data_IF_669217563234
#
_entry.id   IF_669217563234
#
_cell.length_a   1.000
_cell.length_b   1.000
_cell.length_c   1.000
_cell.angle_alpha   90.00
_cell.angle_beta   90.00
_cell.angle_gamma   90.00
#
_symmetry.space_group_name_H-M   'P 1'
#
loop_
_entity.id
_entity.type
_entity.pdbx_description
1 polymer ?
#
# COMPACT_ATOMS: atom_id res chain seq x y z
N UNK A 1 13.84 7.39 29.73
CA UNK A 1 13.43 6.78 28.41
C UNK A 1 13.58 7.20 26.93
N UNK A 2 14.15 6.53 26.07
CA UNK A 2 14.41 7.09 24.72
C UNK A 2 13.57 6.85 23.74
N UNK A 3 12.85 8.11 22.99
CA UNK A 3 12.12 7.33 22.33
C UNK A 3 12.29 8.67 20.70
N UNK A 4 11.58 8.14 19.71
CA UNK A 4 11.55 8.98 18.44
C UNK A 4 10.28 9.39 18.46
N UNK A 5 10.01 10.42 18.23
CA UNK A 5 8.52 11.66 17.77
C UNK A 5 8.88 12.01 16.77
N UNK A 6 7.86 11.81 15.70
CA UNK A 6 7.38 12.85 14.69
C UNK A 6 6.91 14.49 14.86
N UNK A 7 7.07 14.78 14.01
CA UNK A 7 6.90 17.11 13.99
C UNK A 7 5.48 16.74 14.56
N UNK A 8 5.39 17.52 15.91
CA UNK A 8 3.64 17.77 16.28
C UNK A 8 3.23 18.94 16.67
N UNK A 9 2.40 19.25 16.68
CA UNK A 9 1.81 20.35 17.54
C UNK A 9 2.18 20.54 19.36
N UNK A 10 1.88 19.26 19.49
CA UNK A 10 2.21 18.83 21.17
C UNK A 10 3.28 19.01 21.46
N UNK A 11 4.29 19.15 20.62
CA UNK A 11 5.58 19.35 21.22
C UNK A 11 6.52 20.46 20.46
N UNK A 12 5.47 21.54 19.66
CA UNK A 12 6.24 22.56 19.10
C UNK A 12 6.90 23.73 19.66
N UNK A 13 6.91 23.73 20.74
CA UNK A 13 7.52 24.62 21.81
C UNK A 13 9.07 24.18 21.95
N UNK A 14 9.02 22.64 22.17
CA UNK A 14 10.55 22.33 22.49
C UNK A 14 11.50 21.90 20.65
N UNK A 15 10.32 21.83 19.85
CA UNK A 15 11.15 21.63 18.97
C UNK A 15 11.52 22.96 18.41
N UNK A 16 10.65 24.08 18.42
CA UNK A 16 10.93 25.15 18.31
C UNK A 16 12.48 26.01 18.58
N UNK A 17 12.33 25.17 19.79
CA UNK A 17 13.84 25.70 20.72
C UNK A 17 14.72 25.33 20.02
N UNK A 18 14.70 23.75 19.76
CA UNK A 18 16.19 22.88 18.93
C UNK A 18 16.30 23.14 17.88
N UNK A 19 15.56 23.54 17.16
CA UNK A 19 16.11 24.07 15.07
C UNK A 19 16.12 25.37 15.27
N UNK A 20 15.92 26.28 16.76
CA UNK A 20 16.53 27.75 16.63
C UNK A 20 18.01 27.85 17.19
N UNK A 21 18.11 26.68 17.78
CA UNK A 21 19.65 27.02 18.38
C UNK A 21 20.60 26.00 17.71
N UNK A 22 20.17 25.29 16.96
CA UNK A 22 21.14 23.97 15.86
C UNK A 22 21.64 24.67 14.83
N UNK A 23 23.12 24.79 14.95
CA UNK A 23 23.66 25.40 14.11
C UNK A 23 23.22 25.53 12.38
N UNK A 24 23.28 26.40 11.49
CA UNK A 24 22.56 26.40 10.30
C UNK A 24 23.20 25.28 9.39
N UNK A 25 24.41 24.91 9.80
CA UNK A 25 25.17 23.78 9.29
C UNK A 25 25.66 22.69 9.93
N UNK A 26 24.88 21.92 10.34
CA UNK A 26 25.68 20.70 12.08
C UNK A 26 26.51 19.67 11.07
N UNK A 27 27.43 19.60 10.63
CA UNK A 27 28.68 18.50 10.27
C UNK A 27 27.70 18.01 8.93
N UNK A 28 26.97 18.94 8.26
CA UNK A 28 26.34 18.29 6.33
C UNK A 28 24.68 18.50 6.90
N UNK A 29 24.40 17.89 8.38
CA UNK A 29 23.09 18.71 8.61
C UNK A 29 22.46 19.63 8.45
N UNK A 30 22.01 20.27 7.19
CA UNK A 30 21.38 21.66 7.22
C UNK A 30 20.22 22.03 7.84
N UNK A 31 20.34 22.92 8.50
CA UNK A 31 18.87 23.64 9.22
C UNK A 31 19.02 25.11 8.51
N UNK A 32 17.99 24.90 7.78
CA UNK A 32 17.50 26.25 7.62
C UNK A 32 16.89 27.09 8.76
N UNK A 33 16.55 26.85 9.76
CA UNK A 33 15.91 27.38 11.10
C UNK A 33 16.39 28.37 11.97
N UNK A 34 18.02 28.25 11.79
CA UNK A 34 18.38 28.73 12.73
C UNK A 34 18.04 30.04 13.16
N UNK A 35 18.46 30.67 14.14
CA UNK A 35 17.61 31.66 14.72
C UNK A 35 16.23 32.51 14.45
N UNK A 36 15.27 30.80 13.86
CA UNK A 36 14.37 31.83 13.70
C UNK A 36 13.01 32.55 14.81
N UNK A 37 12.20 33.50 14.35
CA UNK A 37 11.53 33.80 15.62
C UNK A 37 10.30 32.96 15.78
N UNK A 38 10.20 32.99 17.02
CA UNK A 38 8.84 31.79 17.66
C UNK A 38 7.52 32.15 16.67
N UNK A 39 6.80 33.53 16.16
CA UNK A 39 5.81 33.37 15.91
C UNK A 39 6.20 33.05 14.26
N UNK A 40 6.98 33.20 13.44
CA UNK A 40 7.25 33.06 11.61
C UNK A 40 7.49 31.29 12.15
N UNK A 41 8.06 30.99 12.84
CA UNK A 41 7.83 28.91 13.58
C UNK A 41 6.59 28.88 13.44
N UNK A 42 5.83 29.37 14.20
CA UNK A 42 4.57 28.66 14.81
C UNK A 42 3.75 28.77 13.32
N UNK A 43 3.42 30.09 12.89
CA UNK A 43 2.29 30.35 11.95
C UNK A 43 3.09 30.16 10.64
N UNK A 44 4.04 29.72 9.89
CA UNK A 44 4.58 29.52 8.84
C UNK A 44 5.37 28.28 8.61
N UNK A 45 6.21 27.88 9.42
CA UNK A 45 6.98 26.37 9.42
C UNK A 45 6.39 25.71 9.74
N UNK A 46 6.07 25.49 11.22
CA UNK A 46 5.23 24.36 11.45
C UNK A 46 4.02 23.69 10.55
N UNK A 47 3.28 24.50 10.08
CA UNK A 47 2.14 24.22 8.62
C UNK A 47 2.92 23.55 7.68
N UNK A 48 3.97 23.90 7.03
CA UNK A 48 4.55 24.13 5.88
C UNK A 48 5.71 22.81 6.22
N UNK A 49 5.74 22.42 7.44
CA UNK A 49 6.98 20.78 7.53
C UNK A 49 5.79 20.20 7.82
N UNK A 50 4.28 20.09 8.25
CA UNK A 50 3.54 19.05 8.01
C UNK A 50 2.71 18.93 6.84
N UNK A 51 2.88 20.00 5.89
CA UNK A 51 2.33 20.41 4.52
C UNK A 51 3.35 19.03 3.51
N UNK A 52 4.64 19.33 4.20
CA UNK A 52 5.86 19.38 3.39
C UNK A 52 5.84 17.46 3.70
N UNK A 53 5.40 16.80 4.91
CA UNK A 53 5.50 15.32 5.29
C UNK A 53 4.06 14.78 4.33
N UNK A 54 2.82 15.46 4.29
CA UNK A 54 2.03 15.06 3.29
C UNK A 54 2.13 15.27 2.14
N UNK A 55 3.27 15.78 1.44
CA UNK A 55 3.71 15.75 0.02
C UNK A 55 2.66 16.83 -0.66
N UNK A 56 2.34 17.84 0.48
CA UNK A 56 1.32 19.00 -0.08
C UNK A 56 2.25 20.51 -0.27
N UNK A 57 1.44 21.14 -1.71
CA UNK A 57 2.51 22.54 -1.76
C UNK A 57 3.97 21.92 -1.62
N UNK A 58 4.62 20.76 -2.28
CA UNK A 58 6.09 20.65 -2.33
C UNK A 58 6.41 21.64 -3.71
N UNK A 59 7.60 22.27 -3.26
CA UNK A 59 8.48 22.97 -4.56
C UNK A 59 8.53 21.93 -5.35
N UNK A 60 8.38 22.29 -7.10
CA UNK A 60 9.21 21.21 -8.21
C UNK A 60 10.69 21.24 -7.52
N UNK A 61 10.89 19.18 -7.32
CA UNK A 61 12.34 18.74 -7.23
C UNK A 61 12.47 18.86 -5.89
N UNK A 62 11.26 18.76 -5.00
CA UNK A 62 10.99 18.60 -3.73
C UNK A 62 10.55 16.89 -3.84
N UNK A 63 10.53 16.42 -2.46
CA UNK A 63 9.89 15.18 -2.01
C UNK A 63 9.15 14.74 -1.04
N UNK A 64 8.68 14.70 -0.58
CA UNK A 64 7.61 14.44 0.98
C UNK A 64 8.94 13.91 1.78
N UNK A 65 8.90 14.80 3.09
CA UNK A 65 9.93 14.80 4.08
C UNK A 65 9.27 14.78 5.41
N UNK A 66 9.81 13.79 6.17
CA UNK A 66 8.95 14.27 7.55
C UNK A 66 10.45 14.42 8.84
N UNK A 67 10.07 15.54 9.61
CA UNK A 67 11.17 15.48 10.59
C UNK A 67 10.78 14.76 11.94
N UNK A 68 11.51 13.89 12.62
CA UNK A 68 11.52 13.46 13.96
C UNK A 68 12.58 13.79 14.92
N UNK A 69 12.12 13.73 15.95
CA UNK A 69 12.84 14.45 17.22
C UNK A 69 13.02 12.98 17.65
N UNK A 70 14.25 12.57 18.43
CA UNK A 70 14.61 11.75 19.52
C UNK A 70 15.04 12.57 20.80
N UNK A 71 13.91 12.24 21.52
CA UNK A 71 13.63 12.30 23.20
C UNK A 71 14.68 11.43 24.32
N UNK A 72 15.40 11.77 24.91
CA UNK A 72 15.46 10.99 25.84
C UNK A 72 14.75 12.02 27.19
N UNK A 73 13.67 11.48 28.04
CA UNK A 73 12.36 11.78 28.56
C UNK A 73 12.03 12.62 28.07
N UNK A 74 12.12 13.97 28.83
CA UNK A 74 11.34 15.38 28.36
C UNK A 74 12.74 16.53 27.14
N UNK A 75 13.37 16.12 27.41
CA UNK A 75 14.25 16.63 26.16
C UNK A 75 14.85 16.27 24.75
N UNK A 76 14.87 16.83 23.62
CA UNK A 76 15.08 16.33 22.32
C UNK A 76 16.53 16.65 22.79
N UNK A 77 17.22 15.83 22.44
CA UNK A 77 18.86 15.12 21.97
C UNK A 77 19.25 15.01 20.79
N UNK A 78 18.25 15.22 19.56
CA UNK A 78 18.37 15.05 18.51
C UNK A 78 17.45 14.99 17.44
N UNK A 79 17.79 15.31 16.13
CA UNK A 79 16.55 16.00 14.80
C UNK A 79 17.45 15.31 13.97
N UNK A 80 16.23 14.42 12.99
CA UNK A 80 16.62 13.57 12.03
C UNK A 80 15.74 13.64 10.81
N UNK A 81 15.34 13.60 9.64
CA UNK A 81 15.01 14.03 8.44
C UNK A 81 14.66 12.51 7.78
N UNK A 82 13.86 12.27 7.50
CA UNK A 82 13.47 10.99 6.42
C UNK A 82 12.24 11.46 5.48
N UNK A 83 12.94 11.30 4.29
CA UNK A 83 12.30 11.72 2.99
C UNK A 83 11.24 10.11 2.36
N UNK A 84 10.32 10.52 1.88
CA UNK A 84 9.85 9.34 1.90
C UNK A 84 10.00 8.41 0.32
N UNK A 85 10.91 9.06 -0.20
CA UNK A 85 11.45 8.38 -1.66
C UNK A 85 12.44 9.40 -1.92
N UNK A 86 13.09 8.79 -3.21
CA UNK A 86 14.54 9.80 -4.11
C UNK A 86 14.12 10.27 -5.41
N UNK A 87 14.71 11.38 -5.44
CA UNK A 87 14.68 11.45 -6.85
C UNK A 87 16.18 11.53 -7.35
N UNK A 88 15.97 11.48 -8.74
CA UNK A 88 17.71 11.40 -9.25
C UNK A 88 18.99 12.53 -8.63
N UNK A 89 18.42 13.89 -7.81
CA UNK A 89 19.79 14.23 -6.83
C UNK A 89 19.85 13.82 -5.75
N UNK A 90 18.82 13.55 -5.31
CA UNK A 90 18.82 12.44 -3.68
C UNK A 90 19.59 11.27 -3.75
N UNK A 91 19.26 10.30 -4.33
CA UNK A 91 19.68 9.42 -5.20
C UNK A 91 20.82 8.86 -5.28
N UNK A 92 21.99 10.28 -5.67
CA UNK A 92 23.24 10.59 -6.24
C UNK A 92 23.99 12.00 -4.62
N UNK A 93 23.06 12.10 -4.00
CA UNK A 93 23.04 12.59 -2.99
C UNK A 93 22.95 12.10 -1.83
N UNK A 94 22.39 13.40 -0.60
CA UNK A 94 22.01 13.13 0.75
C UNK A 94 21.36 11.79 1.00
N UNK A 95 20.62 11.30 0.37
CA UNK A 95 19.67 10.01 0.24
C UNK A 95 18.72 10.26 0.75
N UNK A 96 18.00 8.99 1.85
CA UNK A 96 16.69 9.47 2.63
C UNK A 96 16.87 10.18 4.16
N UNK A 97 18.25 9.33 4.49
CA UNK A 97 17.90 10.20 5.84
C UNK A 97 19.15 11.35 6.18
N UNK A 98 18.96 12.78 7.12
CA UNK A 98 19.96 13.06 7.38
C UNK A 98 19.46 13.00 8.95
N UNK A 99 20.33 13.14 9.71
CA UNK A 99 20.50 13.27 11.37
C UNK A 99 21.45 14.27 11.90
N UNK A 100 21.32 15.28 13.04
CA UNK A 100 21.79 15.97 13.87
C UNK A 100 21.83 15.50 15.22
N UNK A 101 22.86 15.45 16.19
CA UNK A 101 22.96 14.97 17.55
C UNK A 101 23.30 16.78 18.08
N UNK A 102 22.58 17.25 19.36
CA UNK A 102 22.82 18.48 19.59
C UNK A 102 23.75 18.55 20.57
N UNK A 103 24.58 19.32 20.21
CA UNK A 103 25.91 19.49 21.25
C UNK A 103 26.25 18.66 22.22
N UNK A 104 25.38 18.92 23.21
CA UNK A 104 25.25 18.63 24.61
C UNK A 104 25.63 17.22 24.72
N UNK A 105 24.62 16.37 23.83
CA UNK A 105 24.39 15.03 23.54
C UNK A 105 25.02 14.18 22.79
N UNK A 106 26.23 14.50 21.84
CA UNK A 106 27.22 13.93 21.38
C UNK A 106 27.91 12.95 22.24
N UNK A 107 29.06 11.89 21.34
CA UNK A 107 29.41 10.39 21.79
C UNK A 107 29.17 10.00 22.80
N UNK A 108 27.74 9.58 23.30
CA UNK A 108 26.68 9.36 24.32
C UNK A 108 25.86 8.03 23.38
N UNK A 109 26.16 7.86 22.21
CA UNK A 109 25.57 6.97 21.35
C UNK A 109 24.07 7.23 21.14
N UNK A 110 23.27 8.03 21.15
CA UNK A 110 22.15 9.15 20.66
C UNK A 110 21.94 8.65 19.35
N UNK A 111 23.01 9.44 18.63
CA UNK A 111 23.14 9.15 16.92
C UNK A 111 22.76 7.95 16.82
N UNK A 112 23.60 6.72 16.94
CA UNK A 112 23.14 4.82 16.66
C UNK A 112 22.02 4.63 17.01
N UNK A 113 21.27 5.22 18.72
CA UNK A 113 19.59 4.70 18.98
C UNK A 113 18.95 4.96 18.14
N UNK A 114 19.30 6.52 17.96
CA UNK A 114 18.11 6.98 17.21
C UNK A 114 17.39 7.11 15.92
N UNK A 115 18.68 6.96 14.68
CA UNK A 115 19.13 6.16 13.77
C UNK A 115 18.31 4.42 13.73
N UNK A 116 18.85 3.38 14.73
CA UNK A 116 17.97 2.41 14.69
C UNK A 116 16.04 2.73 14.98
N UNK A 117 15.82 3.57 15.88
CA UNK A 117 14.45 3.86 16.09
C UNK A 117 13.85 4.16 14.74
N UNK A 118 14.09 5.29 14.29
CA UNK A 118 13.60 6.17 12.84
C UNK A 118 14.29 4.38 11.89
N UNK A 119 14.77 3.94 11.52
CA UNK A 119 14.92 2.70 10.39
C UNK A 119 13.72 1.87 10.69
N UNK A 120 13.49 1.77 12.32
CA UNK A 120 12.24 0.81 12.39
C UNK A 120 11.23 1.85 11.76
N UNK A 121 10.77 2.75 11.75
CA UNK A 121 9.75 3.64 11.30
C UNK A 121 9.68 3.89 9.45
N UNK A 122 11.17 3.79 9.16
CA UNK A 122 12.16 3.91 7.66
C UNK A 122 10.93 3.27 6.91
N UNK A 123 11.11 1.68 7.38
CA UNK A 123 10.93 0.44 6.49
C UNK A 123 9.23 0.19 5.92
N UNK A 124 8.28 1.26 6.62
CA UNK A 124 7.24 1.31 6.02
C UNK A 124 6.87 2.45 5.59
N UNK A 125 7.67 3.55 5.07
CA UNK A 125 7.41 5.29 4.33
C UNK A 125 8.48 4.61 3.30
N UNK A 126 9.87 4.74 3.52
CA UNK A 126 10.47 4.16 1.84
C UNK A 126 9.91 3.19 0.94
N UNK A 127 9.97 3.67 -0.38
CA UNK A 127 9.57 3.06 -1.57
C UNK A 127 10.20 2.06 -2.02
N UNK A 128 11.74 2.75 -1.61
CA UNK A 128 13.07 1.64 -2.49
C UNK A 128 13.73 0.12 -1.77
N UNK A 129 14.08 -0.53 -2.04
CA UNK A 129 14.70 -1.23 -1.49
C UNK A 129 15.83 -1.56 -0.55
N UNK A 130 16.57 -0.07 -0.58
CA UNK A 130 17.37 0.20 0.19
C UNK A 130 17.22 1.72 0.70
N UNK A 131 17.75 2.14 1.76
CA UNK A 131 18.01 3.34 2.91
C UNK A 131 19.32 3.87 2.15
N UNK A 132 19.16 5.21 1.63
CA UNK A 132 20.66 5.55 1.02
C UNK A 132 20.39 6.91 1.81
N UNK A 133 21.79 6.55 2.27
CA UNK A 133 22.55 7.76 3.34
C UNK A 133 23.81 8.28 2.72
N UNK A 134 24.44 9.66 3.31
CA UNK A 134 25.79 10.54 2.47
C UNK A 134 26.39 10.81 4.54
N UNK A 135 27.44 10.99 4.53
CA UNK A 135 28.32 11.26 5.42
C UNK A 135 29.63 11.90 4.66
N UNK A 136 29.96 13.11 5.34
CA UNK A 136 31.07 13.89 4.37
C UNK A 136 32.20 12.67 5.19
N UNK A 137 33.48 13.02 4.63
CA UNK A 137 34.98 12.15 5.31
C UNK A 137 35.40 12.55 6.32
N UNK A 138 34.80 14.03 6.82
CA UNK A 138 35.66 14.93 7.43
C UNK A 138 34.84 14.26 8.79
N UNK A 139 33.24 14.08 8.88
CA UNK A 139 32.93 13.46 10.01
C UNK A 139 32.46 12.01 9.67
N UNK A 140 33.81 11.21 10.16
CA UNK A 140 33.76 9.23 10.52
C UNK A 140 33.01 9.08 11.45
N UNK A 141 32.62 10.18 12.40
CA UNK A 141 31.28 9.18 13.48
C UNK A 141 30.01 8.72 12.81
N UNK A 142 29.10 9.91 11.97
CA UNK A 142 28.11 9.66 10.82
C UNK A 142 27.93 8.28 10.25
N UNK A 143 29.41 7.89 9.78
CA UNK A 143 30.17 6.78 8.87
C UNK A 143 29.46 5.75 9.83
N UNK A 144 30.33 5.59 11.03
CA UNK A 144 30.25 4.62 12.14
C UNK A 144 28.91 4.40 12.59
N UNK A 145 27.90 5.37 12.92
CA UNK A 145 26.50 5.02 13.42
C UNK A 145 26.14 4.49 11.83
N UNK A 146 25.73 4.50 10.72
CA UNK A 146 25.37 4.16 9.56
C UNK A 146 26.30 2.78 9.71
N UNK A 147 27.04 2.42 9.62
CA UNK A 147 27.66 1.27 9.52
C UNK A 147 27.07 0.63 10.73
N UNK A 148 26.71 0.43 12.26
CA UNK A 148 26.41 0.02 13.47
C UNK A 148 25.29 -0.41 13.31
N UNK A 149 24.63 0.38 12.10
CA UNK A 149 23.26 0.06 12.27
C UNK A 149 22.97 -0.71 11.01
N UNK A 150 23.97 -1.39 10.25
CA UNK A 150 23.71 -2.43 9.22
C UNK A 150 24.17 -1.86 7.71
N UNK A 151 24.15 -0.75 7.88
CA UNK A 151 24.57 -0.19 6.35
C UNK A 151 25.87 -0.45 5.91
N UNK A 152 26.11 -0.71 4.61
CA UNK A 152 27.31 -0.88 3.95
C UNK A 152 27.69 0.37 3.15
N UNK A 153 29.31 0.28 2.61
CA UNK A 153 29.20 1.08 2.04
C UNK A 153 29.40 1.00 0.43
N UNK A 154 28.53 1.74 -0.39
CA UNK A 154 28.45 1.45 -1.79
C UNK A 154 29.45 2.49 -2.49
N UNK A 155 29.76 3.59 -2.35
CA UNK A 155 30.80 4.28 -3.11
C UNK A 155 31.01 5.76 -2.52
N UNK A 156 32.20 6.12 -2.79
CA UNK A 156 32.58 7.32 -2.33
C UNK A 156 33.21 8.02 -3.34
N UNK A 157 32.96 10.05 -3.08
CA UNK A 157 33.55 10.56 -3.56
C UNK A 157 34.61 11.58 -3.60
N UNK A 158 35.01 12.74 -3.70
CA UNK A 158 35.95 13.98 -3.28
C UNK A 158 35.34 14.00 -1.49
N UNK A 159 34.31 14.27 -1.14
CA UNK A 159 34.04 15.01 -0.25
C UNK A 159 32.83 13.55 0.91
N UNK A 160 32.33 13.11 0.09
CA UNK A 160 31.03 12.08 0.78
C UNK A 160 31.38 10.79 0.44
N UNK A 161 31.29 10.20 1.66
CA UNK A 161 30.97 8.43 2.00
C UNK A 161 29.54 8.23 1.54
N UNK A 162 28.85 7.54 0.91
CA UNK A 162 27.75 7.23 0.40
C UNK A 162 27.27 5.38 0.72
N UNK A 163 26.37 5.05 1.80
CA UNK A 163 26.00 3.98 2.36
C UNK A 163 24.43 3.47 2.05
N UNK A 164 24.39 2.01 1.95
CA UNK A 164 23.36 1.89 1.60
C UNK A 164 22.83 0.89 2.85
N UNK A 165 21.47 0.76 3.12
CA UNK A 165 20.98 -0.34 4.34
C UNK A 165 19.62 -0.89 3.51
N UNK A 166 19.81 -2.60 3.47
CA UNK A 166 18.81 -2.71 2.57
C UNK A 166 17.54 -2.97 3.54
N UNK A 167 16.73 -2.98 2.98
CA UNK A 167 14.89 -3.16 3.20
C UNK A 167 13.86 -4.03 2.87
N UNK A 168 13.73 -5.02 3.98
CA UNK A 168 13.01 -5.77 3.18
C UNK A 168 11.93 -5.10 2.80
N UNK A 169 11.34 -5.49 1.49
CA UNK A 169 10.07 -4.56 0.55
C UNK A 169 8.98 -5.32 1.03
N UNK A 170 7.90 -4.40 1.47
CA UNK A 170 6.64 -4.48 1.47
C UNK A 170 6.19 -5.57 0.61
N UNK A 171 6.10 -6.82 0.48
CA UNK A 171 5.09 -7.41 0.00
C UNK A 171 3.57 -6.84 -0.20
N UNK A 172 2.87 -7.40 -0.79
CA UNK A 172 0.97 -7.08 -0.97
C UNK A 172 0.61 -7.88 -1.93
N UNK A 173 -0.35 -8.60 -1.55
CA UNK A 173 -1.19 -8.93 -2.39
C UNK A 173 -2.73 -8.87 -2.55
N UNK A 174 -3.26 -8.01 -3.34
CA UNK A 174 -4.64 -7.41 -3.75
C UNK A 174 -5.36 -8.29 -4.26
N UNK A 175 -6.61 -8.84 -3.71
CA UNK A 175 -7.16 -9.83 -4.21
C UNK A 175 -8.46 -9.06 -4.88
N UNK A 176 -9.33 -9.49 -5.87
CA UNK A 176 -10.64 -9.96 -6.38
C UNK A 176 -11.20 -10.62 -5.47
N UNK A 177 -12.81 -10.71 -5.11
CA UNK A 177 -13.35 -11.09 -3.85
C UNK A 177 -13.85 -12.54 -4.83
N UNK A 178 -15.65 -12.38 -5.71
CA UNK A 178 -16.41 -13.22 -5.81
C UNK A 178 -15.38 -14.02 -7.41
N UNK A 179 -15.32 -15.32 -7.41
CA UNK A 179 -14.91 -15.96 -7.96
C UNK A 179 -13.00 -16.08 -7.50
N UNK A 180 -12.91 -15.73 -6.83
CA UNK A 180 -11.29 -15.58 -6.47
C UNK A 180 -11.33 -16.42 -5.11
N UNK A 181 -11.70 -15.22 -3.88
CA UNK A 181 -11.55 -15.66 -2.67
C UNK A 181 -12.62 -16.30 -2.60
N UNK A 182 -13.99 -16.18 -2.71
CA UNK A 182 -15.53 -16.69 -2.62
C UNK A 182 -15.97 -17.27 -4.06
N UNK A 183 -16.54 -18.49 -3.53
CA UNK A 183 -17.01 -19.60 -4.54
C UNK A 183 -18.66 -19.04 -4.48
N UNK A 184 -18.99 -17.73 -5.35
CA UNK A 184 -19.62 -17.43 -5.19
C UNK A 184 -20.66 -17.91 -6.54
N UNK A 185 -20.42 -18.09 -7.64
CA UNK A 185 -20.64 -18.50 -8.52
C UNK A 185 -21.94 -18.92 -9.07
N UNK A 186 -22.27 -20.07 -7.93
CA UNK A 186 -23.30 -21.06 -8.22
C UNK A 186 -24.57 -19.96 -7.38
N UNK A 187 -24.36 -18.96 -6.38
CA UNK A 187 -24.71 -18.21 -5.86
C UNK A 187 -26.03 -17.58 -7.07
N UNK A 188 -24.83 -16.93 -7.80
CA UNK A 188 -25.20 -15.97 -8.93
C UNK A 188 -25.65 -16.26 -9.83
N UNK A 189 -24.95 -17.40 -10.25
CA UNK A 189 -26.09 -18.66 -11.41
C UNK A 189 -27.54 -18.88 -10.94
N UNK A 190 -27.81 -19.07 -9.85
CA UNK A 190 -28.97 -19.26 -8.77
C UNK A 190 -29.81 -18.51 -9.22
N UNK A 191 -29.10 -17.00 -8.67
CA UNK A 191 -30.52 -15.82 -8.76
C UNK A 191 -30.42 -15.89 -9.90
N UNK A 192 -29.49 -15.62 -10.66
CA UNK A 192 -30.07 -14.99 -12.60
C UNK A 192 -31.08 -15.93 -13.02
N UNK A 193 -30.57 -17.63 -12.47
CA UNK A 193 -31.44 -18.44 -13.57
C UNK A 193 -32.64 -17.80 -12.58
N UNK A 194 -33.26 -18.04 -11.55
CA UNK A 194 -34.46 -17.92 -10.97
C UNK A 194 -35.07 -16.51 -11.65
N UNK A 195 -34.54 -15.44 -11.61
CA UNK A 195 -34.39 -13.93 -12.29
C UNK A 195 -35.40 -14.63 -13.86
N UNK A 196 -34.30 -15.09 -14.87
CA UNK A 196 -35.10 -15.69 -16.06
C UNK A 196 -35.85 -15.56 -16.31
N UNK A 197 -36.44 -17.32 -15.34
CA UNK A 197 -37.04 -17.97 -15.07
C UNK A 197 -39.03 -17.17 -14.94
N UNK A 198 -38.62 -16.11 -13.72
CA UNK A 198 -39.71 -14.87 -13.27
C UNK A 198 -40.09 -14.53 -14.47
N UNK A 199 -39.48 -14.24 -15.52
CA UNK A 199 -39.87 -13.59 -16.42
C UNK A 199 -39.67 -14.76 -17.61
N UNK A 200 -40.13 -15.72 -17.79
CA UNK A 200 -40.87 -16.73 -18.47
C UNK A 200 -39.05 -17.35 -19.39
N UNK A 201 -38.71 -17.69 -19.02
CA UNK A 201 -36.90 -18.08 -19.95
C UNK A 201 -36.39 -18.53 -19.31
N UNK A 202 -35.82 -19.59 -19.90
CA UNK A 202 -34.50 -20.47 -19.46
C UNK A 202 -33.64 -20.86 -20.16
N UNK A 203 -32.30 -20.54 -19.39
CA UNK A 203 -31.15 -20.41 -20.06
C UNK A 203 -30.42 -21.90 -19.56
N UNK A 204 -29.59 -22.42 -20.53
CA UNK A 204 -28.49 -23.14 -19.85
C UNK A 204 -27.76 -22.72 -19.21
N UNK A 205 -27.30 -23.35 -18.02
CA UNK A 205 -26.27 -22.88 -17.11
C UNK A 205 -25.10 -23.12 -17.47
N UNK A 206 -24.55 -23.75 -17.69
CA UNK A 206 -23.11 -23.20 -18.24
C UNK A 206 -22.85 -22.44 -19.29
N UNK A 207 -23.87 -22.03 -20.42
CA UNK A 207 -24.06 -20.85 -21.17
C UNK A 207 -23.83 -19.58 -19.74
N UNK A 208 -24.84 -19.61 -19.34
CA UNK A 208 -24.87 -18.21 -18.26
C UNK A 208 -23.30 -17.94 -17.47
N UNK A 209 -22.99 -19.27 -17.05
CA UNK A 209 -21.66 -19.42 -16.33
C UNK A 209 -20.52 -18.55 -17.60
N UNK A 210 -20.56 -19.21 -18.48
CA UNK A 210 -19.56 -18.81 -19.39
C UNK A 210 -19.87 -17.26 -19.87
N UNK A 211 -20.75 -17.17 -20.00
CA UNK A 211 -21.28 -15.31 -20.66
C UNK A 211 -20.96 -14.42 -19.14
N UNK A 212 -21.16 -14.47 -17.78
CA UNK A 212 -20.99 -14.48 -16.70
C UNK A 212 -19.57 -14.00 -16.38
N UNK A 213 -18.42 -15.09 -17.22
CA UNK A 213 -17.40 -14.50 -16.49
C UNK A 213 -17.03 -13.74 -17.49
N UNK A 214 -17.01 -14.17 -18.82
CA UNK A 214 -16.22 -13.77 -19.92
C UNK A 214 -17.23 -11.65 -19.92
N UNK A 215 -18.17 -11.33 -19.56
CA UNK A 215 -18.81 -10.50 -19.59
C UNK A 215 -19.66 -9.78 -17.96
N UNK A 216 -20.21 -9.70 -17.41
CA UNK A 216 -21.11 -9.41 -16.63
C UNK A 216 -22.57 -9.80 -16.23
N UNK A 217 -22.92 -9.94 -15.32
CA UNK A 217 -24.32 -10.04 -15.04
C UNK A 217 -25.17 -8.94 -15.30
N UNK A 218 -24.75 -7.88 -14.89
CA UNK A 218 -25.43 -6.20 -15.36
C UNK A 218 -25.40 -6.46 -17.38
N UNK A 219 -24.48 -6.70 -17.67
CA UNK A 219 -24.37 -6.76 -19.26
C UNK A 219 -25.80 -7.58 -19.81
N UNK A 220 -25.83 -8.92 -18.95
CA UNK A 220 -26.53 -10.12 -19.21
C UNK A 220 -28.29 -9.37 -19.55
N UNK A 221 -28.46 -8.73 -17.94
CA UNK A 221 -29.31 -8.33 -17.56
C UNK A 221 -29.91 -7.84 -18.20
N UNK A 222 -28.83 -6.24 -18.91
CA UNK A 222 -28.97 -5.30 -19.68
C UNK A 222 -29.66 -5.77 -21.07
N UNK A 223 -28.96 -6.40 -21.83
CA UNK A 223 -29.09 -7.04 -23.02
C UNK A 223 -30.60 -7.44 -23.31
N UNK A 224 -30.90 -8.59 -22.07
CA UNK A 224 -32.05 -9.03 -21.79
C UNK A 224 -33.29 -8.37 -21.69
N UNK A 225 -33.15 -7.31 -20.70
CA UNK A 225 -33.96 -6.62 -20.52
C UNK A 225 -34.47 -5.72 -22.20
N UNK A 226 -33.53 -5.37 -22.34
CA UNK A 226 -33.78 -4.33 -23.55
C UNK A 226 -34.06 -5.32 -25.22
N UNK A 227 -33.86 -7.10 -25.12
CA UNK A 227 -34.49 -7.44 -26.18
C UNK A 227 -35.87 -7.78 -26.03
N UNK A 228 -36.28 -8.14 -24.57
CA UNK A 228 -37.78 -8.27 -24.03
C UNK A 228 -38.36 -7.07 -23.81
N UNK A 229 -38.12 -5.70 -23.86
CA UNK A 229 -38.78 -4.60 -23.35
C UNK A 229 -38.80 -4.11 -22.44
N UNK A 230 -38.55 -5.10 -21.17
CA UNK A 230 -38.60 -4.76 -19.97
C UNK A 230 -37.52 -3.89 -19.06
N UNK A 231 -37.96 -3.02 -18.24
CA UNK A 231 -37.40 -1.82 -17.74
C UNK A 231 -36.09 -2.77 -16.67
N UNK A 232 -34.99 -2.28 -17.14
CA UNK A 232 -32.83 -2.98 -16.66
C UNK A 232 -33.69 -2.93 -14.85
N UNK A 233 -33.79 -2.11 -14.50
CA UNK A 233 -34.08 -1.50 -13.24
C UNK A 233 -34.93 -2.35 -12.27
N UNK A 234 -36.30 -2.90 -12.78
CA UNK A 234 -37.00 -3.83 -12.33
C UNK A 234 -36.33 -5.71 -12.52
N UNK A 235 -35.56 -5.68 -13.47
CA UNK A 235 -35.20 -7.26 -13.29
C UNK A 235 -33.88 -6.84 -12.70
N UNK A 236 -32.84 -5.86 -12.68
CA UNK A 236 -31.76 -5.78 -11.85
C UNK A 236 -31.96 -5.87 -10.42
N UNK A 237 -32.75 -5.05 -10.02
CA UNK A 237 -33.87 -5.19 -8.46
C UNK A 237 -34.02 -6.53 -8.06
N UNK A 238 -34.72 -7.46 -8.90
CA UNK A 238 -35.28 -8.79 -8.45
C UNK A 238 -34.14 -9.83 -8.69
N UNK A 239 -33.07 -9.71 -9.20
CA UNK A 239 -31.74 -10.47 -9.40
C UNK A 239 -31.00 -9.97 -7.92
N UNK A 240 -30.60 -8.83 -7.45
CA UNK A 240 -30.19 -8.87 -6.73
C UNK A 240 -30.90 -8.97 -5.27
N UNK A 241 -32.05 -8.75 -5.27
CA UNK A 241 -32.81 -9.38 -4.22
C UNK A 241 -32.87 -10.95 -4.26
N UNK A 242 -32.75 -11.68 -4.94
CA UNK A 242 -32.31 -12.91 -5.34
C UNK A 242 -30.85 -13.27 -4.39
N UNK A 243 -29.92 -12.52 -4.94
CA UNK A 243 -28.54 -12.59 -4.72
C UNK A 243 -28.36 -12.42 -3.43
N UNK A 244 -28.81 -11.48 -2.53
CA UNK A 244 -28.34 -11.16 -1.39
C UNK A 244 -29.52 -12.35 -0.29
N UNK A 245 -30.12 -12.74 -0.42
CA UNK A 245 -30.77 -13.74 -0.42
C UNK A 245 -30.35 -14.83 0.06
N UNK A 246 -29.16 -15.27 -1.21
CA UNK A 246 -28.22 -16.24 -0.94
C UNK A 246 -27.10 -16.15 -0.69
N UNK A 247 -26.50 -14.82 -0.30
CA UNK A 247 -25.07 -14.39 0.48
C UNK A 247 -24.32 -15.49 1.38
N UNK A 248 -26.04 -16.36 2.34
CA UNK A 248 -25.32 -16.76 3.32
C UNK A 248 -24.69 -18.37 3.09
N UNK A 249 -25.22 -18.73 1.77
CA UNK A 249 -24.37 -19.72 1.07
C UNK A 249 -23.05 -19.68 0.36
N UNK A 250 -22.68 -18.53 0.29
CA UNK A 250 -21.15 -18.50 -0.49
C UNK A 250 -20.38 -18.99 0.85
N UNK A 251 -19.59 -19.84 0.27
CA UNK A 251 -18.16 -20.32 1.03
C UNK A 251 -17.22 -19.94 0.15
N UNK A 252 -15.65 -20.21 1.00
CA UNK A 252 -14.71 -19.96 -0.11
C UNK A 252 -13.76 -20.94 -0.70
N UNK A 253 -13.63 -19.71 -1.31
CA UNK A 253 -12.70 -21.21 -2.63
C UNK A 253 -11.76 -22.36 -1.90
N UNK A 254 -11.42 -23.18 -2.32
CA UNK A 254 -10.59 -24.15 -1.58
C UNK A 254 -9.09 -23.35 -1.38
N UNK A 255 -8.42 -23.71 0.03
CA UNK A 255 -7.54 -23.07 0.62
C UNK A 255 -7.31 -21.85 0.32
N UNK A 256 -8.00 -20.66 0.58
CA UNK A 256 -7.89 -19.32 0.35
C UNK A 256 -8.25 -18.31 1.81
N UNK A 257 -8.37 -19.26 3.08
CA UNK A 257 -8.07 -18.84 3.97
C UNK A 257 -6.93 -19.30 4.65
N UNK A 258 -5.92 -20.39 4.31
CA UNK A 258 -5.00 -20.96 4.65
C UNK A 258 -4.31 -20.19 4.13
N UNK A 259 -4.43 -19.90 1.87
CA UNK A 259 -3.61 -19.03 1.47
C UNK A 259 -3.27 -17.55 2.53
N UNK A 260 -4.04 -17.00 2.94
CA UNK A 260 -4.65 -15.42 3.37
C UNK A 260 -3.34 -15.84 4.63
N UNK A 261 -3.54 -16.66 5.36
CA UNK A 261 -2.90 -16.82 6.91
C UNK A 261 -1.31 -16.86 6.60
N UNK A 262 -1.05 -18.10 5.78
CA UNK A 262 0.44 -18.18 5.31
C UNK A 262 1.17 -16.57 4.72
N UNK A 263 0.49 -16.48 3.91
CA UNK A 263 1.09 -14.81 3.46
C UNK A 263 1.28 -13.69 4.05
N UNK A 264 0.57 -14.28 5.36
CA UNK A 264 0.67 -13.10 6.37
C UNK A 264 1.60 -13.25 7.34
N UNK A 265 1.61 -14.42 7.46
CA UNK A 265 2.78 -15.06 8.36
C UNK A 265 4.28 -14.70 7.93
N UNK A 266 4.01 -14.87 6.32
CA UNK A 266 5.54 -13.91 5.39
C UNK A 266 5.50 -12.88 6.13
N UNK A 267 4.87 -12.37 6.23
CA UNK A 267 4.71 -10.65 6.44
C UNK A 267 4.25 -10.17 4.82
N UNK A 268 3.03 -10.82 4.19
CA UNK A 268 2.70 -9.99 2.91
C UNK A 268 1.55 -9.70 3.66
N UNK A 269 0.90 -8.64 3.19
CA UNK A 269 0.13 -7.67 3.50
C UNK A 269 -1.35 -8.19 2.41
N UNK A 270 -2.15 -8.38 2.40
CA UNK A 270 -3.31 -9.05 1.81
C UNK A 270 -4.37 -7.74 1.95
N UNK A 271 -4.69 -7.28 0.71
CA UNK A 271 -5.63 -6.41 0.35
C UNK A 271 -7.34 -6.77 -0.71
N UNK A 272 -7.99 -6.42 -0.23
CA UNK A 272 -9.40 -6.98 -1.59
C UNK A 272 -9.79 -5.85 -2.22
N UNK A 273 -9.88 -5.61 -3.18
CA UNK A 273 -10.69 -4.76 -4.38
C UNK A 273 -11.64 -5.41 -4.97
N UNK A 274 -12.66 -5.23 -4.45
CA UNK A 274 -14.32 -5.85 -5.22
C UNK A 274 -15.27 -4.68 -5.70
N UNK A 275 -16.08 -4.89 -7.04
CA UNK A 275 -17.24 -4.50 -7.05
C UNK A 275 -18.47 -4.65 -6.18
N UNK A 276 -18.36 -5.24 -5.33
CA UNK A 276 -19.42 -5.54 -4.28
C UNK A 276 -19.20 -4.70 -3.21
N UNK A 277 -20.50 -4.21 -2.75
CA UNK A 277 -20.93 -3.14 -1.78
C UNK A 277 -20.36 -3.35 -0.18
N UNK A 278 -20.54 -2.28 0.70
CA UNK A 278 -20.91 -2.66 2.06
C UNK A 278 -20.70 -3.84 2.60
N UNK A 279 -21.70 -4.75 1.89
CA UNK A 279 -21.85 -5.98 2.05
C UNK A 279 -20.12 -7.34 2.30
N UNK A 280 -19.55 -6.87 1.23
CA UNK A 280 -18.25 -7.30 1.35
C UNK A 280 -17.38 -7.66 2.54
N UNK A 281 -17.79 -6.36 3.73
CA UNK A 281 -16.89 -6.51 5.12
C UNK A 281 -17.45 -7.26 5.51
N UNK A 282 -18.76 -7.53 5.80
CA UNK A 282 -19.48 -8.52 6.29
C UNK A 282 -19.38 -9.91 6.20
N UNK A 283 -19.12 -10.00 4.97
CA UNK A 283 -19.34 -11.92 4.59
C UNK A 283 -17.68 -12.20 4.46
N UNK A 284 -16.81 -11.34 4.74
CA UNK A 284 -15.50 -11.33 5.10
C UNK A 284 -15.26 -11.83 6.75
N UNK A 285 -16.58 -11.15 7.69
CA UNK A 285 -16.23 -11.38 9.04
C UNK A 285 -16.13 -13.16 9.23
N UNK A 286 -18.27 -13.27 8.64
CA UNK A 286 -18.81 -14.27 8.90
C UNK A 286 -18.16 -15.52 8.36
N UNK A 287 -17.28 -15.19 6.82
CA UNK A 287 -16.42 -16.63 6.75
C UNK A 287 -14.83 -16.16 7.46
N UNK A 288 -14.82 -15.45 8.44
CA UNK A 288 -13.38 -15.47 9.43
C UNK A 288 -12.44 -15.51 8.39
N UNK A 289 -12.20 -14.61 7.29
CA UNK A 289 -11.01 -14.55 6.80
C UNK A 289 -10.60 -12.63 7.23
N UNK A 290 -11.72 -12.05 7.26
CA UNK A 290 -11.13 -10.67 8.11
C UNK A 290 -9.91 -9.89 8.64
N UNK A 291 -9.75 -11.22 9.70
CA UNK A 291 -8.22 -10.68 10.21
C UNK A 291 -7.54 -10.80 9.20
N UNK A 292 -7.06 -11.66 8.44
CA UNK A 292 -6.26 -11.86 7.51
C UNK A 292 -6.09 -10.41 6.36
N UNK A 293 -7.03 -9.80 6.25
CA UNK A 293 -7.21 -8.54 4.72
C UNK A 293 -6.58 -7.16 6.07
N UNK A 294 -5.75 -6.30 5.55
CA UNK A 294 -5.41 -5.18 6.10
C UNK A 294 -6.21 -4.08 5.53
N UNK A 295 -7.10 -3.99 4.66
CA UNK A 295 -7.47 -2.78 3.73
C UNK A 295 -8.83 -3.66 2.54
N UNK A 296 -10.20 -2.71 2.42
CA UNK A 296 -10.70 -3.75 1.75
C UNK A 296 -11.36 -2.29 0.98
N UNK A 297 -11.19 -2.24 -0.61
CA UNK A 297 -11.78 -1.55 -1.10
C UNK A 297 -13.36 -2.01 -1.73
N UNK A 298 -14.17 -1.23 -1.44
CA UNK A 298 -15.89 -1.92 -2.03
C UNK A 298 -16.23 -0.92 -3.66
N UNK A 299 -17.67 -1.57 -3.71
CA UNK A 299 -18.60 -0.51 -4.64
C UNK A 299 -18.72 0.99 -3.97
N UNK A 300 -18.62 0.93 -2.45
CA UNK A 300 -19.23 2.01 -2.05
C UNK A 300 -18.09 3.32 -1.99
N UNK A 301 -16.89 3.01 -1.93
CA UNK A 301 -15.85 3.72 -1.66
C UNK A 301 -15.63 4.79 -2.66
N UNK A 302 -16.45 4.66 -4.29
CA UNK A 302 -16.67 5.53 -5.04
C UNK A 302 -15.18 5.66 -6.34
N UNK A 303 -14.55 4.48 -5.93
CA UNK A 303 -13.26 4.50 -7.20
C UNK A 303 -13.65 4.15 -8.59
N UNK A 304 -13.47 4.29 -9.53
CA UNK A 304 -13.74 3.76 -10.84
C UNK A 304 -13.73 2.19 -10.75
N UNK A 305 -14.67 1.52 -11.85
CA UNK A 305 -14.37 -0.30 -11.61
C UNK A 305 -13.31 -0.65 -12.56
N UNK A 306 -12.69 -1.43 -12.01
CA UNK A 306 -11.65 -2.18 -12.75
C UNK A 306 -12.62 -2.89 -14.26
N UNK A 307 -12.02 -2.47 -15.70
CA UNK A 307 -10.09 -2.91 -15.37
C UNK A 307 -9.56 -1.60 -15.50
N UNK A 308 -10.12 -0.15 -14.55
CA UNK A 308 -9.39 1.14 -14.30
C UNK A 308 -8.86 0.45 -13.04
N UNK A 309 -7.38 1.23 -12.74
CA UNK A 309 -6.49 1.03 -11.74
C UNK A 309 -6.69 1.47 -10.19
N UNK A 310 -7.37 2.76 -10.78
CA UNK A 310 -7.90 3.52 -9.66
C UNK A 310 -7.30 3.05 -8.30
N UNK A 311 -8.12 2.37 -8.15
CA UNK A 311 -8.46 1.67 -6.83
C UNK A 311 -7.04 1.46 -6.36
N UNK A 312 -6.10 0.79 -7.41
CA UNK A 312 -4.59 -0.22 -6.84
C UNK A 312 -3.80 0.94 -6.79
N UNK A 313 -3.92 1.97 -7.68
CA UNK A 313 -3.01 3.54 -7.44
C UNK A 313 -3.34 3.75 -5.93
N UNK A 314 -4.65 4.03 -5.07
CA UNK A 314 -5.06 4.32 -3.97
C UNK A 314 -4.51 3.66 -2.75
N UNK A 315 -4.18 2.22 -3.26
CA UNK A 315 -3.44 1.07 -2.57
C UNK A 315 -2.00 1.47 -2.02
N UNK A 316 -1.55 1.69 -3.27
CA UNK A 316 0.07 1.53 -3.21
C UNK A 316 0.11 3.27 -3.31
N UNK A 317 -0.41 4.18 -2.88
CA UNK A 317 0.07 5.21 -2.33
C UNK A 317 -0.22 5.53 -1.21
N UNK A 318 -1.68 5.51 -0.57
CA UNK A 318 -2.19 5.12 1.22
C UNK A 318 -0.69 4.28 1.63
N UNK A 319 -0.50 2.82 1.42
CA UNK A 319 -0.05 2.35 2.58
C UNK A 319 1.58 2.15 1.80
N UNK A 320 2.03 3.09 0.88
CA UNK A 320 3.28 3.46 0.13
C UNK A 320 4.24 1.95 0.04
N UNK A 321 3.04 1.25 -0.99
CA UNK A 321 3.40 -0.38 -1.31
C UNK A 321 4.16 0.18 -2.75
N UNK A 322 5.27 -0.45 -2.93
CA UNK A 322 5.79 -0.48 -4.18
C UNK A 322 5.03 -1.73 -5.52
N UNK A 323 4.69 -0.92 -6.56
CA UNK A 323 4.44 -1.59 -7.32
C UNK A 323 5.08 -3.10 -7.92
N UNK A 324 6.50 -2.93 -7.82
CA UNK A 324 7.32 -4.26 -7.95
C UNK A 324 7.21 -5.39 -7.01
N UNK A 325 6.67 -5.41 -6.04
CA UNK A 325 6.53 -6.39 -5.42
C UNK A 325 4.97 -6.50 -4.77
N UNK A 326 3.72 -5.80 -5.43
CA UNK A 326 2.48 -5.89 -5.58
C UNK A 326 2.15 -6.69 -6.51
N UNK A 327 0.93 -7.82 -6.36
CA UNK A 327 0.27 -9.00 -6.87
C UNK A 327 -0.72 -8.43 -6.99
N UNK A 328 -1.81 -8.19 -7.82
CA UNK A 328 -3.09 -8.39 -8.22
C UNK A 328 -4.01 -10.34 -8.10
N UNK A 329 -4.46 -10.65 -7.72
CA UNK A 329 -5.05 -12.07 -8.06
C UNK A 329 -6.99 -11.96 -8.26
N UNK A 330 -6.82 -12.27 -9.20
CA UNK A 330 -8.22 -12.59 -9.56
C UNK A 330 -8.60 -13.71 -10.50
N UNK A 331 -9.44 -13.73 -11.23
CA UNK A 331 -9.94 -14.88 -12.08
C UNK A 331 -10.59 -14.43 -13.31
N UNK A 332 -10.38 -13.15 -13.75
CA UNK A 332 -11.33 -12.46 -14.60
C UNK A 332 -9.87 -11.85 -15.62
N UNK A 333 -10.52 -11.30 -16.93
CA UNK A 333 -9.22 -10.17 -17.86
C UNK A 333 -9.51 -9.16 -17.28
N UNK A 334 -10.68 -8.72 -16.68
CA UNK A 334 -10.31 -7.26 -15.94
C UNK A 334 -9.78 -6.99 -14.59
N UNK A 335 -9.58 -8.41 -14.48
CA UNK A 335 -8.53 -8.24 -13.06
C UNK A 335 -7.08 -8.19 -13.76
N UNK A 336 -6.68 -8.73 -14.44
CA UNK A 336 -5.43 -9.17 -15.18
C UNK A 336 -5.24 -7.36 -15.88
N UNK A 337 -6.40 -6.91 -16.23
CA UNK A 337 -6.01 -5.66 -17.28
C UNK A 337 -5.63 -4.54 -16.04
N UNK A 338 -6.69 -4.43 -14.79
CA UNK A 338 -6.43 -3.30 -13.69
C UNK A 338 -4.78 -3.35 -13.40
N UNK A 339 -4.52 -4.66 -12.71
CA UNK A 339 -2.86 -4.64 -12.05
C UNK A 339 -2.10 -4.54 -13.41
N UNK A 340 -2.05 -4.72 -14.87
CA UNK A 340 -1.16 -4.49 -15.77
C UNK A 340 -1.45 -2.72 -15.64
N UNK A 341 -2.44 -2.35 -16.03
CA UNK A 341 -2.52 -0.49 -16.08
C UNK A 341 -1.90 -0.22 -14.62
N UNK A 342 -1.78 -1.11 -13.59
CA UNK A 342 -1.11 -0.15 -12.43
C UNK A 342 -0.08 -0.46 -12.55
N UNK A 343 0.62 -1.51 -13.21
CA UNK A 343 2.15 -1.40 -13.20
C UNK A 343 2.66 -2.67 -12.01
N UNK A 344 1.64 -3.45 -11.87
CA UNK A 344 1.79 -4.65 -11.07
C UNK A 344 1.68 -5.81 -11.76
N UNK A 345 2.33 -7.04 -10.88
CA UNK A 345 2.40 -8.30 -11.60
C UNK A 345 0.75 -9.15 -11.15
N UNK A 346 0.40 -9.68 -11.96
CA UNK A 346 -0.95 -10.11 -11.88
C UNK A 346 -1.05 -12.04 -11.77
N UNK A 347 -1.52 -12.29 -11.14
CA UNK A 347 -2.14 -13.79 -10.64
C UNK A 347 -3.63 -13.73 -11.34
N UNK A 348 -3.91 -14.94 -12.17
CA UNK A 348 -4.98 -15.60 -12.61
C UNK A 348 -5.17 -16.67 -11.77
N UNK A 349 -6.06 -17.06 -10.74
CA UNK A 349 -7.05 -18.56 -10.17
C UNK A 349 -7.74 -18.65 -11.51
N UNK A 350 -7.36 -19.81 -11.98
CA UNK A 350 -7.98 -20.09 -13.39
C UNK A 350 -8.86 -21.74 -12.27
N UNK A 351 -9.96 -22.34 -12.07
CA UNK A 351 -10.34 -23.63 -11.73
C UNK A 351 -10.22 -24.25 -13.60
N UNK A 352 -10.59 -25.50 -13.32
CA UNK A 352 -9.81 -26.39 -14.63
C UNK A 352 -11.49 -26.18 -15.79
N UNK A 353 -12.57 -25.31 -15.60
CA UNK A 353 -13.41 -25.65 -16.32
C UNK A 353 -13.72 -24.19 -16.84
N UNK A 354 -12.45 -22.94 -16.12
CA UNK A 354 -12.94 -21.71 -17.04
C UNK A 354 -12.48 -21.18 -18.27
N UNK A 355 -13.20 -20.38 -18.66
CA UNK A 355 -13.33 -20.04 -20.09
C UNK A 355 -12.47 -18.93 -20.44
N UNK A 356 -11.33 -18.28 -19.29
CA UNK A 356 -10.59 -17.30 -19.14
C UNK A 356 -9.01 -17.54 -20.01
N UNK A 357 -8.38 -17.13 -20.95
CA UNK A 357 -7.52 -17.08 -21.34
C UNK A 357 -6.31 -15.54 -20.43
N UNK A 358 -5.63 -15.80 -20.33
CA UNK A 358 -4.47 -14.43 -20.14
C UNK A 358 -4.64 -13.77 -21.28
N UNK A 359 -4.22 -12.49 -21.32
CA UNK A 359 -4.14 -11.19 -21.94
C UNK A 359 -2.71 -10.97 -22.20
N UNK A 360 -1.54 -11.55 -21.03
CA UNK A 360 -0.58 -10.89 -21.47
C UNK A 360 0.45 -12.16 -20.57
N UNK A 361 1.63 -12.56 -21.54
CA UNK A 361 2.89 -14.00 -21.72
C UNK A 361 3.38 -13.87 -19.75
N UNK A 362 3.41 -12.66 -19.47
CA UNK A 362 4.19 -12.95 -17.94
C UNK A 362 3.07 -13.15 -17.03
N UNK A 363 1.47 -12.84 -17.01
CA UNK A 363 0.67 -13.25 -16.20
C UNK A 363 0.49 -14.81 -15.65
N UNK A 364 0.63 -14.92 -14.42
CA UNK A 364 0.57 -16.69 -13.56
C UNK A 364 -0.62 -16.73 -13.80
N UNK A 365 -0.93 -17.94 -13.68
CA UNK A 365 -2.05 -18.94 -13.83
C UNK A 365 -1.85 -19.77 -12.95
N UNK A 366 -2.46 -19.82 -11.78
CA UNK A 366 -2.98 -21.10 -10.70
C UNK A 366 -4.15 -21.77 -10.15
N UNK A 367 -4.73 -22.63 -10.29
CA UNK A 367 -5.50 -23.50 -10.37
C UNK A 367 -5.86 -24.13 -8.74
N UNK A 368 -4.93 -23.73 -8.02
CA UNK A 368 -5.32 -23.77 -6.80
C UNK A 368 -4.23 -22.54 -5.46
N UNK A 369 -4.93 -21.55 -4.89
CA UNK A 369 -4.40 -20.52 -4.28
C UNK A 369 -3.17 -20.85 -3.12
N UNK A 370 -2.93 -21.95 -3.31
CA UNK A 370 -1.78 -22.32 -2.16
C UNK A 370 -0.55 -22.12 -3.27
N UNK A 371 -0.27 -22.18 -4.28
CA UNK A 371 0.72 -22.13 -5.33
C UNK A 371 1.16 -20.53 -5.17
N UNK A 372 0.63 -19.60 -4.42
CA UNK A 372 0.59 -18.04 -4.60
C UNK A 372 1.74 -18.01 -3.38
N UNK A 373 1.68 -18.89 -2.40
CA UNK A 373 2.26 -18.73 -1.43
C UNK A 373 3.91 -18.74 -1.39
N UNK A 374 4.26 -20.10 -2.47
CA UNK A 374 5.51 -20.48 -3.26
C UNK A 374 5.88 -19.44 -3.87
N UNK A 375 5.33 -18.16 -4.23
CA UNK A 375 5.99 -17.17 -4.79
C UNK A 375 6.49 -15.64 -4.11
N UNK A 376 6.32 -16.25 -2.59
CA UNK A 376 7.20 -15.11 -1.59
C UNK A 376 7.56 -16.19 -0.55
N UNK A 377 8.81 -15.70 -0.33
CA UNK A 377 10.33 -16.70 0.20
C UNK A 377 10.64 -15.77 1.68
#
# INVERSE_FOLDING_TARGET
MLEIRELNWQDADAIYQVLKELPADENGFMNPYHGIDKETFMHETMPKLIDTASGINLKPGYVPQTYYFLWEDNHIVGVYKLRHYLNENLRNGSGHIGYGILPAYRNQGYAKKGLALLLDIAKDVIREDEIYMASHKDNPASLHVQLANGAYIHHDDEEEVYTRLPIKPIHACIWDLDGTLLDSYDVILDSLQETMKHYGHTYDREYLRKYVILHSVHQFIREFAEKEGLQFEMVYQYYTTLQDAGNDQVKLIKNAKQTLQLLKCKGVRNYVYTHKDHTAKQVLEDLGIAEYISYTITGDDGFAKKPDPEGIHYLLDKFKLNAAYCTYVGDRRLDEEAGKKAGIKCILFLDGDSPVTPLYEDTLVVDDLLKIVDLYE
#
